data_IF_169253426721
#
_entry.id   IF_169253426721
#
_cell.length_a   1.000
_cell.length_b   1.000
_cell.length_c   1.000
_cell.angle_alpha   90.00
_cell.angle_beta   90.00
_cell.angle_gamma   90.00
#
_symmetry.space_group_name_H-M   'P 1'
#
loop_
_entity.id
_entity.type
_entity.pdbx_description
1 polymer ?
#
# COMPACT_ATOMS: atom_id res chain seq x y z
N UNK A 1 -14.94 13.58 11.22
CA UNK A 1 -16.11 11.88 11.45
C UNK A 1 -16.46 11.83 9.94
N UNK A 2 -16.29 12.21 9.17
CA UNK A 2 -16.67 12.05 7.44
C UNK A 2 -15.76 10.80 6.92
N UNK A 3 -15.00 10.49 7.66
CA UNK A 3 -13.64 10.18 6.74
C UNK A 3 -13.45 8.43 6.75
N UNK A 4 -14.17 8.12 8.31
CA UNK A 4 -14.19 6.85 9.02
C UNK A 4 -14.88 6.07 8.36
N UNK A 5 -15.85 6.55 7.96
CA UNK A 5 -17.07 5.28 7.33
C UNK A 5 -16.79 4.32 5.93
N UNK A 6 -16.14 5.04 5.31
CA UNK A 6 -15.57 4.41 3.83
C UNK A 6 -15.06 3.29 4.15
N UNK A 7 -13.53 3.87 5.06
CA UNK A 7 -12.56 2.85 5.52
C UNK A 7 -12.83 1.74 6.33
N UNK A 8 -14.00 1.65 7.09
CA UNK A 8 -14.63 0.99 8.17
C UNK A 8 -15.16 0.14 7.17
N UNK A 9 -15.89 0.33 5.89
CA UNK A 9 -16.68 -0.54 5.13
C UNK A 9 -15.80 -1.41 4.21
N UNK A 10 -14.79 -0.99 3.84
CA UNK A 10 -13.11 -1.62 3.12
C UNK A 10 -12.79 -2.68 4.13
N UNK A 11 -12.73 -2.06 4.91
CA UNK A 11 -11.93 -3.26 6.04
C UNK A 11 -13.11 -4.27 6.61
N UNK A 12 -14.37 -3.98 6.57
CA UNK A 12 -15.23 -5.39 6.80
C UNK A 12 -15.13 -6.01 5.41
N UNK A 13 -15.24 -5.65 4.23
CA UNK A 13 -15.63 -6.29 2.85
C UNK A 13 -14.06 -6.83 2.94
N UNK A 14 -12.95 -6.44 3.35
CA UNK A 14 -11.67 -7.30 3.34
C UNK A 14 -11.44 -8.14 4.24
N UNK A 15 -12.03 -8.11 5.93
CA UNK A 15 -12.27 -9.08 6.30
C UNK A 15 -13.37 -10.44 5.87
N UNK A 16 -14.44 -9.93 5.29
CA UNK A 16 -15.04 -11.33 4.59
C UNK A 16 -14.41 -11.82 3.59
N UNK A 17 -13.40 -11.47 3.13
CA UNK A 17 -13.21 -11.95 1.88
C UNK A 17 -11.80 -13.03 1.79
N UNK A 18 -11.00 -12.55 3.22
CA UNK A 18 -9.63 -13.17 3.61
C UNK A 18 -9.84 -14.51 4.61
N UNK A 19 -10.68 -15.56 4.13
CA UNK A 19 -10.59 -16.40 4.76
C UNK A 19 -9.52 -17.67 4.08
N UNK A 20 -7.90 -16.77 3.76
CA UNK A 20 -7.03 -17.25 3.09
C UNK A 20 -5.77 -17.44 4.06
N UNK A 21 -5.26 -18.44 4.58
CA UNK A 21 -4.07 -18.58 5.49
C UNK A 21 -3.25 -17.86 5.27
N UNK A 22 -2.85 -17.80 5.91
CA UNK A 22 -1.49 -17.09 5.74
C UNK A 22 -0.12 -17.96 5.22
N UNK A 23 -0.25 -18.06 4.32
CA UNK A 23 0.74 -18.67 3.51
C UNK A 23 2.07 -18.37 4.09
N UNK A 24 2.92 -18.78 4.83
CA UNK A 24 4.80 -18.99 5.42
C UNK A 24 5.07 -18.60 4.66
N UNK A 25 5.77 -17.55 4.27
CA UNK A 25 7.00 -17.13 3.28
C UNK A 25 6.39 -16.39 1.73
N UNK A 26 5.37 -16.05 1.56
CA UNK A 26 4.77 -15.79 0.08
C UNK A 26 4.13 -14.28 0.65
N UNK A 27 4.56 -13.77 -0.43
CA UNK A 27 3.77 -11.80 -0.53
C UNK A 27 2.05 -11.75 0.25
N UNK A 28 2.04 -10.87 1.17
CA UNK A 28 0.45 -10.97 0.82
C UNK A 28 -0.02 -9.55 0.99
N UNK A 29 -1.14 -10.09 0.42
CA UNK A 29 -1.78 -9.28 -0.17
C UNK A 29 -3.18 -8.61 0.40
N UNK A 30 -3.60 -9.00 1.91
CA UNK A 30 -4.76 -8.83 2.86
C UNK A 30 -4.14 -8.53 3.62
N UNK A 31 -3.92 -6.84 3.79
CA UNK A 31 -3.09 -6.14 5.57
C UNK A 31 -3.61 -4.96 5.26
N UNK A 32 -3.29 -4.69 6.90
CA UNK A 32 -4.05 -3.55 7.07
C UNK A 32 -2.99 -2.59 7.71
N UNK A 33 -2.67 -1.41 7.57
CA UNK A 33 -1.46 -0.76 7.90
C UNK A 33 -1.50 0.46 8.61
N UNK A 34 -0.73 1.11 9.74
CA UNK A 34 -0.75 2.50 10.51
C UNK A 34 0.75 2.70 9.64
N UNK A 35 0.71 3.80 9.72
CA UNK A 35 1.73 4.61 9.29
C UNK A 35 2.32 5.85 9.59
N UNK A 36 3.57 6.50 10.20
CA UNK A 36 3.72 7.96 10.29
C UNK A 36 4.87 7.93 9.29
N UNK A 37 4.33 9.32 8.64
CA UNK A 37 4.46 10.10 7.68
C UNK A 37 5.91 11.09 8.10
N UNK A 38 6.45 11.24 7.44
CA UNK A 38 7.69 12.99 7.71
C UNK A 38 7.98 13.33 7.05
N UNK A 39 7.52 14.35 6.51
CA UNK A 39 8.04 15.68 5.42
C UNK A 39 9.74 16.13 5.69
N UNK A 40 10.23 15.84 4.59
CA UNK A 40 11.80 16.01 5.28
C UNK A 40 12.09 17.55 4.92
N UNK A 41 11.33 18.51 4.14
CA UNK A 41 11.33 19.95 4.55
C UNK A 41 10.29 20.82 4.85
N UNK A 42 9.21 20.25 4.56
CA UNK A 42 8.07 21.30 5.04
C UNK A 42 7.60 20.82 7.13
N UNK A 43 8.37 19.88 7.58
CA UNK A 43 8.75 19.51 8.79
C UNK A 43 6.57 19.07 9.23
N UNK A 44 6.20 18.86 8.15
CA UNK A 44 4.45 18.51 8.23
C UNK A 44 4.39 17.15 8.81
N UNK A 45 4.67 16.47 9.29
CA UNK A 45 4.60 14.64 9.63
C UNK A 45 2.69 14.36 10.66
N UNK A 46 2.80 13.03 9.90
CA UNK A 46 1.45 13.10 10.27
C UNK A 46 1.14 11.59 10.11
N UNK A 47 -0.10 10.84 10.18
CA UNK A 47 -0.41 9.78 10.36
C UNK A 47 -1.64 9.25 9.31
N UNK A 48 -1.12 8.48 9.02
CA UNK A 48 -1.88 7.44 7.79
C UNK A 48 -2.35 5.82 8.35
N UNK A 49 -3.52 5.53 7.47
CA UNK A 49 -4.18 3.94 7.88
C UNK A 49 -4.32 3.96 6.43
N UNK A 50 -4.00 2.58 6.07
CA UNK A 50 -4.12 1.84 5.01
C UNK A 50 -4.91 0.36 5.23
N UNK A 51 -5.56 0.19 4.07
CA UNK A 51 -5.83 -1.18 3.69
C UNK A 51 -5.78 -1.83 2.28
N UNK A 52 -5.39 -2.74 2.30
CA UNK A 52 -5.22 -3.31 1.23
C UNK A 52 -5.50 -5.08 0.88
N UNK A 53 -6.54 -5.45 -0.45
CA UNK A 53 -6.88 -6.99 -0.13
C UNK A 53 -7.62 -7.43 -1.08
N UNK A 54 -6.96 -8.87 -1.91
CA UNK A 54 -7.62 -9.49 -2.81
C UNK A 54 -8.98 -10.07 -2.82
N UNK A 55 -9.78 -9.42 -3.81
CA UNK A 55 -11.58 -10.05 -3.62
C UNK A 55 -11.27 -11.08 -3.54
N UNK A 56 -11.77 -12.09 -2.33
CA UNK A 56 -11.81 -13.48 -2.87
C UNK A 56 -10.70 -13.85 -2.86
N UNK A 57 -11.05 -14.88 -4.22
CA UNK A 57 -10.07 -16.00 -4.57
C UNK A 57 -9.67 -15.08 -5.95
N UNK A 58 -10.10 -14.31 -6.43
CA UNK A 58 -9.85 -13.92 -7.59
C UNK A 58 -8.74 -12.65 -7.38
N UNK A 59 -7.88 -12.31 -8.85
CA UNK A 59 -6.85 -11.16 -8.90
C UNK A 59 -7.21 -9.95 -8.94
N UNK A 60 -8.49 -9.73 -8.49
CA UNK A 60 -8.94 -8.34 -8.44
C UNK A 60 -8.63 -7.71 -6.94
N UNK A 61 -8.14 -6.81 -7.00
CA UNK A 61 -7.14 -6.02 -5.67
C UNK A 61 -7.47 -4.85 -5.45
N UNK A 62 -7.96 -4.67 -3.73
CA UNK A 62 -8.16 -3.23 -3.79
C UNK A 62 -7.77 -2.66 -2.66
N UNK A 63 -7.65 -1.43 -2.49
CA UNK A 63 -6.69 -1.05 -1.43
C UNK A 63 -7.44 0.50 -1.04
N UNK A 64 -7.58 1.30 0.04
CA UNK A 64 -8.06 2.27 0.54
C UNK A 64 -6.85 2.69 1.49
N UNK A 65 -6.45 4.35 1.72
CA UNK A 65 -6.10 4.83 2.76
C UNK A 65 -6.39 6.60 3.19
N UNK A 66 -6.47 6.69 4.16
CA UNK A 66 -6.60 7.93 4.90
C UNK A 66 -5.43 8.54 5.53
N UNK A 67 -5.13 9.92 5.28
CA UNK A 67 -4.47 10.76 6.96
C UNK A 67 -5.11 11.03 7.54
N UNK A 68 -4.89 11.03 9.15
CA UNK A 68 -5.53 10.83 10.38
C UNK A 68 -5.51 12.36 10.76
N UNK A 69 -4.34 13.17 10.98
CA UNK A 69 -4.18 14.46 11.06
C UNK A 69 -4.57 15.73 10.45
N UNK A 70 -4.71 15.23 8.87
CA UNK A 70 -5.05 16.30 8.29
C UNK A 70 -6.31 16.25 7.48
N UNK A 71 -7.06 17.81 6.61
CA UNK A 71 -7.61 16.98 5.88
C UNK A 71 -7.01 16.93 4.36
N UNK A 72 -6.79 15.64 4.56
CA UNK A 72 -5.89 14.95 3.27
C UNK A 72 -6.82 13.64 2.73
N UNK A 73 -6.72 14.05 1.33
CA UNK A 73 -7.62 12.86 0.45
C UNK A 73 -7.49 11.23 0.72
N UNK A 74 -8.45 11.23 1.07
CA UNK A 74 -9.09 9.37 1.19
C UNK A 74 -8.63 9.16 -0.34
N UNK A 75 -7.69 8.01 -0.20
CA UNK A 75 -7.71 7.62 -1.38
C UNK A 75 -8.39 5.69 -1.64
N UNK A 76 -8.89 5.89 -2.36
CA UNK A 76 -9.45 4.41 -2.97
C UNK A 76 -9.12 3.74 -4.38
N UNK A 77 -8.56 2.88 -4.31
CA UNK A 77 -7.84 2.20 -5.96
C UNK A 77 -8.58 0.94 -5.94
N UNK A 78 -8.35 0.50 -7.05
CA UNK A 78 -9.05 -1.09 -7.77
C UNK A 78 -8.07 -1.26 -8.53
N UNK A 79 -7.86 -2.45 -8.61
CA UNK A 79 -6.58 -3.22 -9.68
C UNK A 79 -6.90 -4.37 -9.76
N UNK A 80 -5.69 -4.86 -10.85
CA UNK A 80 -5.61 -6.15 -11.26
C UNK A 80 -4.11 -6.86 -10.60
N UNK A 81 -4.32 -8.31 -10.37
CA UNK A 81 -2.94 -8.55 -9.80
C UNK A 81 -2.29 -9.71 -10.82
N UNK A 82 -1.24 -9.08 -11.42
CA UNK A 82 -0.90 -10.52 -12.14
C UNK A 82 1.15 -11.18 -11.38
N UNK A 83 0.57 -12.16 -11.17
CA UNK A 83 1.32 -13.01 -10.31
C UNK A 83 2.98 -13.32 -11.02
N UNK A 84 3.72 -12.82 -10.57
CA UNK A 84 5.11 -13.77 -11.40
C UNK A 84 5.48 -13.24 -13.09
N UNK A 85 5.16 -12.01 -12.90
CA UNK A 85 5.19 -11.59 -14.48
C UNK A 85 6.72 -11.57 -15.02
N UNK A 86 7.63 -11.69 -14.20
CA UNK A 86 9.08 -11.74 -14.43
C UNK A 86 10.13 -11.76 -12.76
N UNK A 87 10.81 -12.72 -13.13
CA UNK A 87 12.11 -13.12 -11.63
C UNK A 87 11.53 -13.26 -10.58
N UNK A 88 9.78 -13.30 -10.22
CA UNK A 88 9.05 -13.34 -8.90
C UNK A 88 8.53 -12.39 -8.45
N UNK A 89 8.69 -11.41 -9.56
CA UNK A 89 8.07 -10.04 -9.03
C UNK A 89 6.73 -9.98 -9.64
N UNK A 90 5.93 -9.84 -8.59
CA UNK A 90 4.27 -9.62 -8.98
C UNK A 90 3.92 -8.21 -9.20
N UNK A 91 3.30 -7.63 -9.90
CA UNK A 91 2.79 -6.74 -10.43
C UNK A 91 1.51 -6.26 -10.63
N UNK A 92 1.01 -5.01 -10.05
CA UNK A 92 -0.34 -4.90 -9.81
C UNK A 92 -0.59 -3.53 -10.83
N UNK A 93 -1.48 -3.51 -11.95
CA UNK A 93 -2.06 -2.34 -12.41
C UNK A 93 -3.26 -1.61 -11.78
N UNK A 94 -3.60 -0.51 -11.49
CA UNK A 94 -4.84 -0.03 -10.32
C UNK A 94 -5.14 1.93 -11.09
N UNK A 95 -6.66 1.82 -10.49
CA UNK A 95 -7.14 3.27 -10.80
C UNK A 95 -7.40 3.65 -9.86
N UNK A 96 -7.27 4.58 -9.66
CA UNK A 96 -7.68 5.02 -7.90
C UNK A 96 -8.72 6.34 -8.13
N UNK A 97 -9.30 6.51 -7.00
CA UNK A 97 -9.93 7.96 -6.79
C UNK A 97 -9.00 9.53 -7.38
N UNK A 98 -10.04 10.04 -8.17
CA UNK A 98 -9.57 11.67 -8.64
C UNK A 98 -8.49 11.21 -9.89
N UNK A 99 -9.21 9.99 -10.53
CA UNK A 99 -8.65 9.47 -12.27
C UNK A 99 -7.47 9.63 -12.01
N UNK A 100 -7.01 9.17 -10.91
CA UNK A 100 -4.99 8.61 -10.91
C UNK A 100 -5.61 7.23 -11.59
N UNK A 101 -3.65 6.61 -11.57
CA UNK A 101 -3.35 4.95 -12.15
C UNK A 101 -2.47 4.81 -11.46
N UNK A 102 -1.69 3.62 -11.67
CA UNK A 102 -0.56 3.14 -11.27
C UNK A 102 -0.33 1.88 -11.84
N UNK A 103 0.90 1.48 -11.09
CA UNK A 103 1.64 0.21 -10.98
C UNK A 103 2.33 -0.35 -9.64
N UNK A 104 2.16 -1.38 -8.77
CA UNK A 104 3.04 -1.53 -7.80
C UNK A 104 3.50 -2.81 -8.46
N UNK A 105 4.51 -2.90 -7.99
CA UNK A 105 5.94 -3.94 -8.23
C UNK A 105 6.13 -4.25 -7.10
N UNK A 106 6.01 -5.65 -6.85
CA UNK A 106 6.43 -6.31 -5.29
C UNK A 106 7.26 -7.31 -5.82
N UNK A 107 8.02 -7.92 -4.62
CA UNK A 107 8.94 -9.01 -5.04
C UNK A 107 9.60 -9.68 -3.57
N UNK A 108 9.61 -10.44 -3.19
CA UNK A 108 10.10 -11.74 -1.92
C UNK A 108 11.31 -11.03 -2.25
N UNK A 109 12.38 -10.88 -1.39
CA UNK A 109 13.68 -10.87 -1.25
C UNK A 109 14.27 -11.78 -0.31
N UNK A 110 13.34 -13.00 0.26
CA UNK A 110 14.10 -14.07 1.08
C UNK A 110 14.90 -14.58 0.40
N UNK A 111 15.86 -14.87 -0.59
CA UNK A 111 16.89 -15.40 -0.62
C UNK A 111 18.17 -14.07 -0.57
N UNK A 112 17.74 -13.08 0.45
CA UNK A 112 19.07 -11.81 0.76
C UNK A 112 18.74 -12.36 2.26
N UNK A 113 17.54 -11.75 2.81
CA UNK A 113 16.98 -11.89 3.78
C UNK A 113 16.00 -12.92 4.40
N UNK A 114 15.19 -14.22 5.02
CA UNK A 114 14.27 -14.27 5.16
C UNK A 114 12.94 -13.21 5.60
N UNK A 115 12.21 -12.97 5.16
CA UNK A 115 10.74 -12.05 5.60
C UNK A 115 10.93 -11.09 4.79
N UNK A 116 12.11 -10.83 4.07
CA UNK A 116 12.31 -9.45 3.30
C UNK A 116 11.48 -8.85 1.91
N UNK A 117 10.49 -8.27 1.89
CA UNK A 117 9.98 -7.49 0.52
C UNK A 117 10.49 -6.58 0.31
N UNK A 118 10.73 -6.38 -1.11
CA UNK A 118 10.62 -4.93 -1.76
C UNK A 118 9.16 -4.67 -2.57
N UNK A 119 9.34 -3.53 -2.03
CA UNK A 119 8.26 -2.56 -3.33
C UNK A 119 8.49 -1.32 -4.09
N UNK A 120 7.65 -1.56 -5.08
CA UNK A 120 7.77 -0.15 -6.08
C UNK A 120 6.49 0.50 -6.23
N UNK A 121 6.09 1.51 -5.96
CA UNK A 121 4.81 1.79 -6.52
C UNK A 121 5.05 3.21 -7.42
N UNK A 122 4.97 3.31 -8.78
CA UNK A 122 4.43 4.32 -9.53
C UNK A 122 2.97 4.58 -9.92
N UNK A 123 2.80 6.01 -9.66
CA UNK A 123 1.74 6.15 -9.56
C UNK A 123 1.73 7.61 -10.43
N UNK A 124 0.17 8.10 -11.08
CA UNK A 124 0.13 9.53 -11.85
C UNK A 124 -1.10 9.48 -11.50
N UNK A 125 -1.28 10.59 -10.75
CA UNK A 125 -2.49 11.81 -10.11
C UNK A 125 -3.55 12.36 -11.33
N UNK A 126 -4.22 12.40 -11.74
CA UNK A 126 -5.71 12.16 -12.76
C UNK A 126 -6.02 14.28 -12.87
N UNK A 127 -5.65 14.32 -11.35
CA UNK A 127 -5.71 15.76 -11.60
C UNK A 127 -4.75 16.73 -12.30
N UNK A 128 -5.61 18.47 -12.66
CA UNK A 128 -5.22 19.21 -12.95
C UNK A 128 -3.70 19.22 -13.17
N UNK A 129 -2.57 18.94 -12.06
CA UNK A 129 -1.39 19.03 -11.98
C UNK A 129 -0.64 17.98 -12.70
N UNK A 130 -0.84 16.65 -12.76
CA UNK A 130 -0.50 15.77 -13.57
C UNK A 130 0.89 15.09 -12.45
N UNK A 131 0.55 15.29 -11.28
CA UNK A 131 2.00 15.17 -10.43
C UNK A 131 2.18 13.21 -10.36
N UNK A 132 3.42 13.06 -11.01
CA UNK A 132 3.83 11.74 -11.08
C UNK A 132 4.98 11.55 -9.50
N UNK A 133 4.22 10.13 -8.91
CA UNK A 133 4.98 10.02 -7.57
C UNK A 133 5.65 8.88 -8.16
N UNK A 134 6.48 8.24 -7.31
CA UNK A 134 7.50 7.00 -6.70
C UNK A 134 7.42 6.91 -5.48
N UNK A 135 6.92 5.21 -5.07
CA UNK A 135 7.28 5.08 -3.31
C UNK A 135 8.44 3.61 -3.78
N UNK A 136 9.47 3.47 -3.01
CA UNK A 136 10.26 3.03 -3.12
C UNK A 136 10.30 1.96 -1.53
N UNK A 137 10.01 0.70 -1.28
CA UNK A 137 9.73 0.50 0.11
C UNK A 137 10.31 -1.07 0.39
N UNK A 138 10.93 -0.80 1.61
CA UNK A 138 11.39 -2.54 2.10
C UNK A 138 10.28 -2.92 3.50
N UNK A 139 10.06 -4.08 3.47
CA UNK A 139 9.06 -4.19 4.20
C UNK A 139 10.05 -5.68 4.65
N UNK A 140 9.74 -5.56 6.62
CA UNK A 140 9.90 -6.88 7.33
C UNK A 140 9.23 -7.55 7.81
N UNK A 141 8.91 -8.88 7.49
CA UNK A 141 8.06 -9.58 7.94
C UNK A 141 8.39 -10.58 9.62
N UNK A 142 8.21 -9.77 10.44
CA UNK A 142 8.16 -9.77 11.61
C UNK A 142 7.73 -11.05 12.20
N UNK A 143 6.65 -12.06 11.70
CA UNK A 143 5.93 -12.75 11.85
C UNK A 143 5.15 -13.05 10.48
N UNK A 144 4.09 -13.99 10.67
CA UNK A 144 3.12 -14.21 9.59
C UNK A 144 2.20 -13.08 9.90
N UNK A 145 2.05 -13.00 10.94
CA UNK A 145 0.65 -11.59 10.98
C UNK A 145 1.45 -10.14 10.74
N UNK A 146 2.68 -9.89 11.48
CA UNK A 146 2.87 -8.38 11.45
C UNK A 146 4.17 -8.16 10.94
N UNK A 147 4.23 -7.08 10.18
CA UNK A 147 5.11 -6.55 9.17
C UNK A 147 5.41 -5.04 9.72
N UNK A 148 7.04 -4.36 9.22
CA UNK A 148 6.96 -3.50 9.52
C UNK A 148 7.85 -2.84 8.24
N UNK A 149 7.38 -2.26 7.64
CA UNK A 149 8.05 -1.31 6.49
C UNK A 149 8.23 0.36 7.12
N UNK A 150 9.51 0.28 5.74
CA UNK A 150 10.38 1.71 5.48
C UNK A 150 10.07 2.08 4.35
N UNK A 151 9.82 3.57 3.83
CA UNK A 151 9.58 3.53 2.34
C UNK A 151 9.81 5.04 2.06
N UNK A 152 10.04 5.39 1.41
CA UNK A 152 10.28 6.86 0.85
C UNK A 152 9.82 7.30 -0.84
N UNK A 153 9.23 8.03 -0.50
CA UNK A 153 8.10 8.65 -1.76
C UNK A 153 9.04 9.50 -2.46
N UNK A 154 8.99 9.76 -3.61
CA UNK A 154 9.50 11.23 -4.43
C UNK A 154 8.31 11.17 -5.44
N UNK A 155 7.91 12.15 -5.06
CA UNK A 155 6.82 12.97 -6.13
C UNK A 155 7.36 14.20 -6.90
N UNK A 156 6.76 14.25 -7.84
CA UNK A 156 7.38 15.35 -8.31
C UNK A 156 6.58 16.96 -8.21
N UNK A 157 7.01 18.16 -7.67
CA UNK A 157 6.69 19.36 -7.14
C UNK A 157 6.11 18.97 -5.81
N UNK A 158 6.65 17.69 -4.50
CA UNK A 158 6.35 17.32 -3.44
C UNK A 158 7.69 17.12 -3.13
N UNK A 159 7.61 17.70 -1.42
CA UNK A 159 8.86 17.12 -0.83
C UNK A 159 8.93 15.96 -0.99
N UNK A 160 10.44 15.98 -0.53
CA UNK A 160 10.38 13.67 -0.33
C UNK A 160 10.09 13.26 1.11
N UNK A 161 8.75 11.96 1.11
CA UNK A 161 8.45 12.22 2.31
C UNK A 161 9.10 10.18 2.95
N UNK A 162 9.42 10.44 4.10
CA UNK A 162 9.98 9.23 4.51
C UNK A 162 8.60 8.37 4.88
N UNK A 163 8.43 7.07 5.56
CA UNK A 163 7.26 6.78 6.51
C UNK A 163 7.90 5.80 7.01
N UNK A 164 7.49 5.26 7.64
CA UNK A 164 7.72 3.88 8.93
C UNK A 164 6.18 3.21 9.02
N UNK A 165 6.01 1.74 8.72
CA UNK A 165 4.43 1.79 8.81
C UNK A 165 4.58 0.43 9.54
N UNK A 166 3.85 -0.37 10.06
CA UNK A 166 3.24 -1.10 10.97
C UNK A 166 2.01 -1.85 10.65
N UNK A 167 2.22 -3.07 9.99
CA UNK A 167 1.21 -3.71 9.13
C UNK A 167 0.87 -5.26 10.21
N UNK A 168 -0.81 -5.09 9.65
CA UNK A 168 -1.22 -6.97 10.40
C UNK A 168 -1.70 -6.99 8.89
N UNK A 169 -1.07 -8.89 8.84
CA UNK A 169 -1.54 -9.50 7.63
C UNK A 169 -2.75 -10.40 8.14
N UNK A 170 -4.07 -10.24 7.19
CA UNK A 170 -5.10 -11.47 7.55
C UNK A 170 -5.20 -11.87 6.93
#
# INVERSE_FOLDING_TARGET
>A
MKHILPILTLTTLAAAASAQSAAAAGLSYNRAGLSYNSDAVAGDNGYSVSVESLVGSSNVWVSASAELDKSGADNVSVGYLFKNVAAGIDATAFVGSNDGFGIVARRSLNEVVAGLEGRIVWSQDGGSNNTDSFVYELAYNVNSKYQVAVSIEDASNVAEQTSITVRYNF
#
